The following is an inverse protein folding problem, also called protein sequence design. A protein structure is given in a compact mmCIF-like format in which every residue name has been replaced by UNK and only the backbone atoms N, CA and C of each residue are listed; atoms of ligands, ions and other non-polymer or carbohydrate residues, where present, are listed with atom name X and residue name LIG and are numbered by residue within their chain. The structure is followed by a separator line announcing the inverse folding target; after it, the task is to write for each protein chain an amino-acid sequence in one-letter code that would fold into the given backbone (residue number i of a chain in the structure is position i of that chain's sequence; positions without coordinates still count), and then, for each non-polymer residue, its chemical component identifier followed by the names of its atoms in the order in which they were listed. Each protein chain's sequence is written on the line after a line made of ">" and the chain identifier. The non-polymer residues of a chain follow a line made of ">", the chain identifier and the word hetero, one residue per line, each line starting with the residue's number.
data_IF_099395155340
#
_entry.id   IF_099395155340
#
_cell.length_a   1.000
_cell.length_b   1.000
_cell.length_c   1.000
_cell.angle_alpha   90.00
_cell.angle_beta   90.00
_cell.angle_gamma   90.00
#
_symmetry.space_group_name_H-M   'P 1'
#
loop_
_entity.id
_entity.type
_entity.pdbx_description
1 polymer ?
#
# COMPACT_ATOMS: atom_id res chain seq x y z
N UNK A 1 -40.01 -15.20 -25.90
CA UNK A 1 -39.88 -16.45 -25.19
C UNK A 1 -38.61 -16.75 -25.01
N UNK A 2 -38.07 -16.00 -24.30
CA UNK A 2 -36.36 -15.83 -23.92
C UNK A 2 -35.63 -16.08 -22.10
N UNK A 3 -36.12 -17.70 -22.13
CA UNK A 3 -35.72 -17.74 -20.02
C UNK A 3 -34.28 -17.91 -20.43
N UNK A 4 -33.68 -16.94 -19.94
CA UNK A 4 -32.34 -16.64 -19.49
C UNK A 4 -31.73 -17.09 -17.98
N UNK A 5 -31.91 -18.45 -18.13
CA UNK A 5 -31.39 -18.76 -16.31
C UNK A 5 -30.20 -17.63 -16.20
N UNK A 6 -30.39 -17.18 -15.11
CA UNK A 6 -29.22 -15.83 -14.85
C UNK A 6 -28.26 -17.15 -13.98
N UNK A 7 -27.22 -17.86 -14.59
CA UNK A 7 -26.69 -18.94 -13.52
C UNK A 7 -25.57 -17.88 -13.02
N UNK A 8 -25.93 -17.82 -11.31
CA UNK A 8 -25.70 -17.56 -10.19
C UNK A 8 -24.55 -18.28 -9.82
N UNK A 9 -23.18 -17.89 -10.30
CA UNK A 9 -22.12 -18.25 -9.70
C UNK A 9 -21.64 -18.10 -7.89
N UNK A 10 -21.90 -19.59 -7.39
CA UNK A 10 -21.39 -18.43 -5.93
C UNK A 10 -20.50 -17.81 -5.36
N UNK A 11 -20.72 -16.56 -5.46
CA UNK A 11 -19.24 -15.45 -5.06
C UNK A 11 -18.81 -16.05 -3.79
N UNK A 12 -17.75 -16.74 -4.35
CA UNK A 12 -16.32 -16.88 -2.79
C UNK A 12 -16.38 -15.67 -2.69
N UNK A 13 -16.15 -15.76 -1.16
CA UNK A 13 -15.92 -14.81 -0.29
C UNK A 13 -14.47 -14.83 -0.04
N UNK A 14 -14.08 -13.36 -0.73
CA UNK A 14 -12.47 -13.08 -1.22
C UNK A 14 -12.89 -12.09 -0.08
N UNK A 15 -11.65 -11.91 0.42
CA UNK A 15 -11.29 -10.72 1.61
C UNK A 15 -10.98 -9.73 0.28
N UNK A 16 -11.40 -8.38 0.69
CA UNK A 16 -10.95 -7.42 0.06
C UNK A 16 -9.97 -6.73 0.28
N UNK A 17 -9.12 -6.16 -0.14
CA UNK A 17 -8.05 -5.26 0.00
C UNK A 17 -7.81 -4.30 -0.65
N UNK A 18 -7.20 -3.28 -0.19
CA UNK A 18 -6.71 -1.80 -0.33
C UNK A 18 -5.55 -1.58 -0.48
N UNK A 19 -4.39 -1.10 -1.59
CA UNK A 19 -3.48 -0.75 -1.31
C UNK A 19 -3.09 0.91 -1.46
N UNK A 20 -2.79 1.74 -0.25
CA UNK A 20 -2.36 2.37 -0.36
C UNK A 20 -0.96 3.26 -0.61
N UNK A 21 -0.37 3.67 -1.53
CA UNK A 21 0.85 4.18 -2.07
C UNK A 21 0.92 5.74 -2.16
N UNK A 22 1.89 6.15 -1.09
CA UNK A 22 1.98 7.74 -0.89
C UNK A 22 3.29 7.79 -1.62
N UNK A 23 3.17 8.83 -2.64
CA UNK A 23 4.71 9.15 -3.97
C UNK A 23 5.60 10.03 -2.70
N UNK A 24 7.07 9.59 -3.21
CA UNK A 24 7.79 10.60 -2.43
C UNK A 24 7.85 11.00 -0.86
N UNK A 25 7.17 9.64 -0.01
CA UNK A 25 7.09 9.74 1.52
C UNK A 25 7.79 9.61 2.39
N UNK A 26 8.38 10.64 2.94
CA UNK A 26 9.94 9.71 3.79
C UNK A 26 8.99 9.85 4.97
N UNK A 27 9.67 8.59 6.06
CA UNK A 27 9.42 8.16 7.27
C UNK A 27 9.68 9.42 8.37
N UNK A 28 10.21 10.37 8.15
CA UNK A 28 10.81 11.46 9.08
C UNK A 28 9.76 12.14 9.24
N UNK A 29 8.39 11.90 8.40
CA UNK A 29 7.39 13.04 8.30
C UNK A 29 5.56 12.06 8.67
N UNK A 30 6.17 10.77 9.69
CA UNK A 30 4.83 10.33 9.68
C UNK A 30 5.46 10.02 11.00
N UNK A 31 4.00 10.12 12.30
CA UNK A 31 3.86 9.86 13.39
C UNK A 31 3.91 8.77 13.88
N UNK A 32 3.46 7.78 13.45
CA UNK A 32 3.84 6.23 14.14
C UNK A 32 4.91 6.00 14.03
N UNK A 33 6.19 6.77 13.14
CA UNK A 33 7.97 6.16 13.01
C UNK A 33 8.44 7.32 13.78
N UNK A 34 7.82 8.26 14.59
CA UNK A 34 8.16 8.67 15.77
C UNK A 34 8.15 10.61 15.03
N UNK A 35 7.74 10.72 14.44
CA UNK A 35 7.85 12.13 13.90
C UNK A 35 6.58 13.05 14.62
N UNK A 36 6.83 13.74 15.40
CA UNK A 36 6.26 14.56 16.40
C UNK A 36 6.06 15.99 16.68
N UNK A 37 5.49 16.95 16.56
CA UNK A 37 5.35 17.94 16.28
C UNK A 37 4.67 18.98 17.42
N UNK A 38 4.96 19.74 18.50
CA UNK A 38 5.15 20.33 19.59
C UNK A 38 3.23 20.08 20.16
N UNK A 39 2.63 20.86 18.65
CA UNK A 39 0.95 21.07 18.80
C UNK A 39 0.06 20.34 18.22
N UNK A 40 0.46 19.47 17.20
CA UNK A 40 -0.93 18.07 16.42
C UNK A 40 0.01 16.91 15.66
N UNK A 41 -0.45 16.06 16.36
CA UNK A 41 0.29 14.78 15.25
C UNK A 41 0.13 14.98 14.00
N UNK A 42 0.67 14.58 12.86
CA UNK A 42 1.45 14.89 11.61
C UNK A 42 0.01 14.10 11.15
N UNK A 43 0.09 12.54 11.21
CA UNK A 43 -0.65 11.74 10.62
C UNK A 43 -1.98 10.47 11.09
N UNK A 44 -2.63 11.72 12.16
CA UNK A 44 -3.62 11.39 12.80
C UNK A 44 -4.18 9.84 12.47
N UNK A 45 -4.54 10.10 11.12
CA UNK A 45 -5.70 9.01 10.44
C UNK A 45 -4.26 7.66 10.19
N UNK A 46 -3.19 7.79 9.75
CA UNK A 46 -2.38 6.79 9.43
C UNK A 46 -2.11 6.31 10.65
N UNK A 47 -1.74 6.88 11.38
CA UNK A 47 -1.17 6.53 13.07
C UNK A 47 -2.20 5.66 13.83
N UNK A 48 -3.49 6.10 13.38
CA UNK A 48 -4.88 5.09 14.19
C UNK A 48 -4.72 4.26 13.16
N UNK A 49 -4.87 3.67 11.54
CA UNK A 49 -4.42 2.45 11.27
C UNK A 49 -3.30 1.55 11.57
N UNK A 50 -2.29 2.78 11.87
CA UNK A 50 -1.04 2.02 12.52
C UNK A 50 -1.46 0.94 13.93
N UNK A 51 -2.12 1.87 15.03
CA UNK A 51 -2.49 1.28 15.99
C UNK A 51 -3.23 -0.05 16.17
N UNK A 52 -3.98 -0.38 14.70
CA UNK A 52 -5.10 -1.78 14.59
C UNK A 52 -4.66 -2.10 13.79
N UNK A 53 -2.64 -2.56 13.42
CA UNK A 53 -2.15 -2.88 12.37
C UNK A 53 -0.84 -3.60 12.78
N UNK A 54 -0.04 -4.12 11.73
CA UNK A 54 1.96 -3.98 12.00
C UNK A 54 2.71 -2.75 11.32
N UNK A 55 3.31 -2.52 12.20
CA UNK A 55 4.17 -1.78 11.49
C UNK A 55 5.35 -2.07 10.83
N UNK A 56 5.85 -1.86 9.84
CA UNK A 56 7.57 -2.19 9.24
C UNK A 56 8.65 -1.36 9.42
N UNK A 57 9.29 -1.40 10.72
CA UNK A 57 10.12 -0.49 10.65
C UNK A 57 11.20 -0.62 9.86
N UNK A 58 11.41 -1.82 9.41
CA UNK A 58 12.97 -1.86 8.29
C UNK A 58 12.52 -2.20 7.10
N UNK A 59 11.58 -1.54 6.62
CA UNK A 59 10.40 -1.32 5.17
C UNK A 59 11.38 -0.66 4.39
N UNK A 60 12.25 -1.23 3.19
CA UNK A 60 13.14 -0.21 1.80
C UNK A 60 12.46 -0.44 0.59
N UNK A 61 12.30 0.69 0.02
CA UNK A 61 11.82 0.54 -1.49
C UNK A 61 13.12 -0.27 -2.02
N UNK A 62 12.64 -1.22 -3.35
CA UNK A 62 13.05 -1.74 -4.12
C UNK A 62 13.95 -1.35 -5.24
N UNK A 63 13.45 -0.22 -5.53
CA UNK A 63 14.19 0.82 -6.24
C UNK A 63 13.85 2.18 -5.60
N UNK A 64 14.90 3.26 -6.04
CA UNK A 64 14.48 4.70 -5.57
C UNK A 64 14.27 5.74 -6.86
N UNK A 65 13.66 5.31 -8.30
CA UNK A 65 12.97 5.98 -9.18
C UNK A 65 11.80 5.69 -8.84
N UNK A 66 10.13 6.38 -8.59
CA UNK A 66 8.89 6.44 -8.72
C UNK A 66 8.82 5.37 -9.40
N UNK A 67 9.16 5.29 -10.86
CA UNK A 67 8.55 4.39 -12.05
C UNK A 67 8.72 2.72 -11.67
N UNK A 68 10.35 2.64 -10.92
CA UNK A 68 11.15 1.28 -11.23
C UNK A 68 10.24 0.94 -9.68
N UNK A 69 10.10 1.79 -8.78
CA UNK A 69 9.46 1.09 -7.25
C UNK A 69 8.00 0.52 -7.25
N UNK A 70 7.20 1.55 -7.79
CA UNK A 70 5.94 1.26 -8.28
C UNK A 70 5.81 0.04 -9.35
N UNK A 71 6.57 -0.15 -10.31
CA UNK A 71 6.84 -1.41 -10.81
C UNK A 71 6.91 -2.83 -10.39
N UNK A 72 8.31 -2.19 -9.35
CA UNK A 72 8.41 -3.71 -8.43
C UNK A 72 7.18 -4.16 -7.48
N UNK A 73 6.54 -2.90 -7.03
CA UNK A 73 5.46 -3.05 -5.90
C UNK A 73 4.31 -4.13 -6.68
N UNK A 74 3.78 -3.71 -7.81
CA UNK A 74 2.88 -4.42 -9.15
C UNK A 74 3.54 -5.82 -9.30
N UNK A 75 4.94 -5.97 -9.46
CA UNK A 75 5.22 -7.22 -10.53
C UNK A 75 6.14 -8.33 -9.38
N UNK A 76 6.48 -7.46 -8.13
CA UNK A 76 7.03 -8.07 -7.05
C UNK A 76 8.65 -8.66 -7.48
N UNK A 77 9.03 -7.74 -8.34
CA UNK A 77 10.09 -8.03 -9.40
C UNK A 77 11.33 -6.64 -8.99
N UNK A 78 12.34 -6.42 -8.60
CA UNK A 78 13.18 -5.58 -9.05
C UNK A 78 13.41 -4.81 -10.22
N UNK A 79 13.83 -3.58 -10.65
CA UNK A 79 14.30 -3.12 -11.62
C UNK A 79 15.00 -3.72 -12.43
N UNK A 80 16.17 -4.48 -12.28
CA UNK A 80 16.75 -5.22 -13.18
C UNK A 80 16.17 -5.95 -13.78
N UNK A 81 15.32 -6.46 -13.06
CA UNK A 81 14.20 -8.06 -13.02
C UNK A 81 12.97 -7.60 -14.09
N UNK A 82 12.45 -6.60 -14.16
CA UNK A 82 11.48 -6.15 -15.15
C UNK A 82 11.95 -4.73 -16.13
N UNK A 83 13.04 -4.49 -16.26
CA UNK A 83 13.67 -3.80 -17.19
C UNK A 83 13.34 -1.91 -17.47
N UNK A 84 12.47 -1.58 -16.18
CA UNK A 84 12.34 -0.42 -15.86
C UNK A 84 13.11 0.33 -14.93
N UNK A 85 14.13 1.05 -14.74
CA UNK A 85 14.88 1.43 -13.93
C UNK A 85 15.45 2.84 -13.65
#
# INVERSE_FOLDING_TARGET
>A
MWSGRERRYPMRNFKKFILIAIDTLNVDHVGCYGYNIPREPVTPFLDSLASEGVIFLNHYASDVPTPSSYTSLFTGRRGIKHGII
#
